data_IF_934837866231
#
_entry.id   IF_934837866231
#
_cell.length_a   1.000
_cell.length_b   1.000
_cell.length_c   1.000
_cell.angle_alpha   90.00
_cell.angle_beta   90.00
_cell.angle_gamma   90.00
#
_symmetry.space_group_name_H-M   'P 1'
#
loop_
_entity.id
_entity.type
_entity.pdbx_description
1 polymer ?
#
# COMPACT_ATOMS: atom_id res chain seq x y z
N UNK A 1 1.85 13.94 -14.79
CA UNK A 1 1.17 12.77 -14.41
C UNK A 1 1.97 11.46 -14.23
N UNK A 2 3.01 11.41 -12.83
CA UNK A 2 4.29 10.66 -12.74
C UNK A 2 3.57 9.24 -12.48
N UNK A 3 4.02 7.97 -12.85
CA UNK A 3 3.54 6.91 -12.87
C UNK A 3 3.32 6.12 -11.31
N UNK A 4 3.84 7.21 -9.95
CA UNK A 4 3.14 7.50 -8.95
C UNK A 4 2.11 7.92 -8.82
N UNK A 5 1.16 9.06 -9.07
CA UNK A 5 0.04 9.80 -9.77
C UNK A 5 -0.61 8.86 -10.12
N UNK A 6 -0.50 8.46 -11.34
CA UNK A 6 -1.52 7.63 -11.81
C UNK A 6 -1.60 6.48 -10.85
N UNK A 7 -0.81 5.77 -10.22
CA UNK A 7 -1.18 4.59 -9.69
C UNK A 7 -2.37 4.57 -8.45
N UNK A 8 -1.89 6.03 -7.68
CA UNK A 8 -2.59 6.69 -6.52
C UNK A 8 -4.09 6.60 -7.04
N UNK A 9 -4.12 7.31 -8.12
CA UNK A 9 -5.51 7.90 -8.85
C UNK A 9 -6.40 7.03 -8.84
N UNK A 10 -5.91 5.74 -9.69
CA UNK A 10 -6.15 4.37 -9.73
C UNK A 10 -6.98 3.72 -8.64
N UNK A 11 -6.02 3.68 -7.57
CA UNK A 11 -6.25 3.08 -6.58
C UNK A 11 -7.74 4.02 -5.44
N UNK A 12 -7.41 5.37 -6.02
CA UNK A 12 -8.27 6.06 -5.18
C UNK A 12 -9.81 5.92 -5.88
N UNK A 13 -9.97 5.57 -7.44
CA UNK A 13 -10.89 5.10 -8.05
C UNK A 13 -11.32 3.55 -7.68
N UNK A 14 -11.00 2.80 -7.55
CA UNK A 14 -10.98 1.33 -7.52
C UNK A 14 -10.44 0.94 -6.38
N UNK A 15 -10.69 1.43 -5.24
CA UNK A 15 -9.71 0.77 -4.27
C UNK A 15 -10.31 -1.07 -3.94
N UNK A 16 -11.71 -1.27 -4.61
CA UNK A 16 -12.38 -2.67 -4.14
C UNK A 16 -11.56 -3.72 -5.12
N UNK A 17 -10.27 -2.86 -5.77
CA UNK A 17 -9.27 -4.18 -6.88
C UNK A 17 -8.36 -3.76 -6.47
N UNK A 18 -7.33 -3.49 -6.06
CA UNK A 18 -5.98 -3.38 -5.45
C UNK A 18 -5.36 -4.43 -5.41
N UNK A 19 -4.56 -4.71 -6.46
CA UNK A 19 -3.32 -6.07 -6.09
C UNK A 19 -2.62 -5.33 -5.47
N UNK A 20 -1.76 -6.85 -4.65
CA UNK A 20 -0.66 -6.72 -3.22
C UNK A 20 0.92 -5.99 -4.47
N UNK A 21 0.65 -6.40 -5.31
CA UNK A 21 2.22 -6.03 -6.04
C UNK A 21 2.05 -4.10 -6.62
N UNK A 22 0.32 -3.88 -6.73
CA UNK A 22 0.47 -2.43 -6.52
C UNK A 22 0.69 -1.52 -5.74
N UNK A 23 -0.12 -1.95 -4.21
CA UNK A 23 0.07 -1.69 -3.19
C UNK A 23 2.20 -1.97 -2.47
N UNK A 24 2.64 -3.13 -2.74
CA UNK A 24 4.03 -2.95 -2.86
C UNK A 24 4.89 -2.19 -3.45
N UNK A 25 4.46 -1.74 -4.90
CA UNK A 25 5.29 -1.33 -5.73
C UNK A 25 4.98 0.47 -4.89
N UNK A 26 3.33 1.09 -4.58
CA UNK A 26 3.29 2.29 -4.03
C UNK A 26 4.24 2.28 -2.77
N UNK A 27 4.26 1.50 -1.85
CA UNK A 27 5.01 1.73 -0.52
C UNK A 27 6.42 1.66 -1.15
N UNK A 28 6.86 0.95 -2.11
CA UNK A 28 8.24 1.26 -1.97
C UNK A 28 8.78 2.42 -2.34
N UNK A 29 7.97 2.90 -3.31
CA UNK A 29 8.06 4.48 -3.81
C UNK A 29 7.89 5.78 -2.50
N UNK A 30 7.36 5.01 -1.60
CA UNK A 30 7.07 6.26 -0.06
C UNK A 30 8.27 5.61 0.59
N UNK A 31 9.61 4.29 0.11
CA UNK A 31 10.70 4.07 1.80
C UNK A 31 10.26 2.95 2.38
N UNK A 32 8.74 2.55 2.37
CA UNK A 32 8.06 1.66 3.11
C UNK A 32 9.34 0.39 2.70
N UNK A 33 10.38 -0.22 3.43
CA UNK A 33 10.42 -1.90 3.45
C UNK A 33 10.06 -3.04 3.92
N UNK A 34 9.51 -4.40 3.26
CA UNK A 34 9.13 -5.23 3.94
C UNK A 34 10.15 -5.58 4.56
N UNK A 35 9.83 -5.66 5.98
CA UNK A 35 10.76 -6.29 7.40
C UNK A 35 10.46 -7.67 7.75
N UNK A 36 9.12 -8.06 7.27
CA UNK A 36 8.73 -9.07 7.66
C UNK A 36 7.46 -10.00 7.12
N UNK A 37 7.21 -11.02 7.60
CA UNK A 37 6.30 -12.28 6.57
C UNK A 37 5.48 -13.43 7.08
N UNK A 38 4.37 -13.23 8.14
CA UNK A 38 4.26 -14.07 8.41
C UNK A 38 2.58 -14.38 7.71
N UNK A 39 2.68 -15.90 6.80
CA UNK A 39 1.79 -16.59 6.12
C UNK A 39 1.15 -15.14 5.22
N UNK A 40 -0.11 -14.59 5.49
CA UNK A 40 -0.31 -14.08 4.31
C UNK A 40 -0.48 -12.24 4.46
N UNK A 41 0.42 -12.08 5.67
CA UNK A 41 0.47 -10.54 6.33
C UNK A 41 1.94 -10.38 6.33
N UNK A 42 1.79 -9.35 5.25
CA UNK A 42 3.26 -8.36 4.75
C UNK A 42 3.60 -7.03 5.81
N UNK A 43 4.76 -6.89 6.48
CA UNK A 43 5.09 -5.77 7.88
C UNK A 43 5.80 -5.05 6.85
N UNK A 44 5.55 -4.20 6.34
CA UNK A 44 6.18 -2.76 5.79
C UNK A 44 6.40 -1.88 6.57
N UNK A 45 7.70 -1.33 6.99
CA UNK A 45 8.42 -0.31 8.02
C UNK A 45 9.12 0.79 7.15
N UNK A 46 8.77 1.75 7.60
CA UNK A 46 9.74 2.95 7.45
C UNK A 46 9.86 3.96 8.60
N UNK A 47 10.99 4.27 9.18
CA UNK A 47 11.04 4.93 10.30
C UNK A 47 10.89 4.25 11.26
N UNK A 48 9.63 4.81 12.26
CA UNK A 48 8.61 4.47 13.35
C UNK A 48 7.59 4.02 12.90
N UNK A 49 7.25 3.85 11.81
CA UNK A 49 5.86 3.63 11.47
C UNK A 49 5.71 2.09 10.70
N UNK A 50 4.93 1.54 10.94
CA UNK A 50 4.54 0.11 10.28
C UNK A 50 3.26 -0.26 9.57
N UNK A 51 3.32 -0.64 8.68
CA UNK A 51 1.95 -1.19 8.12
C UNK A 51 1.82 -2.76 7.52
N UNK A 52 0.65 -3.39 7.92
CA UNK A 52 0.44 -4.90 7.85
C UNK A 52 -0.69 -4.76 6.40
N UNK A 53 0.30 -5.28 5.37
CA UNK A 53 -0.50 -5.84 3.89
C UNK A 53 -0.48 -7.11 4.30
N UNK A 54 -2.11 -7.40 4.05
CA UNK A 54 -2.58 -8.93 3.90
C UNK A 54 -2.18 -9.20 2.19
N UNK A 55 -1.96 -10.63 1.79
CA UNK A 55 -1.98 -11.25 0.18
C UNK A 55 -3.13 -11.49 -0.08
N UNK A 56 -4.24 -10.82 -0.30
CA UNK A 56 -5.55 -10.74 -0.44
C UNK A 56 -5.82 -10.76 -1.98
N UNK A 57 -6.41 -11.16 -3.18
CA UNK A 57 -6.82 -10.69 -4.00
C UNK A 57 -8.16 -11.03 -4.30
N UNK A 58 -8.76 -9.63 -4.72
CA UNK A 58 -8.04 -8.16 -4.35
C UNK A 58 -8.04 -8.24 -2.89
N UNK A 59 -6.79 -7.06 -2.75
CA UNK A 59 -6.99 -6.17 -1.28
C UNK A 59 -8.10 -5.86 -0.60
N UNK A 60 -8.23 -5.90 0.35
CA UNK A 60 -10.28 -5.15 0.94
C UNK A 60 -9.72 -3.61 0.78
N UNK A 61 -10.68 -3.38 0.43
CA UNK A 61 -10.98 -1.75 0.26
C UNK A 61 -10.01 -0.87 1.31
N UNK A 62 -10.92 -1.41 2.66
CA UNK A 62 -10.45 -0.77 3.94
C UNK A 62 -8.67 -0.68 4.04
N UNK A 63 -7.84 -1.68 3.64
CA UNK A 63 -6.86 -1.65 3.86
C UNK A 63 -5.84 -0.74 2.99
N UNK A 64 -6.59 -0.90 1.66
CA UNK A 64 -6.14 0.37 0.56
C UNK A 64 -6.38 1.58 0.94
N UNK A 65 -7.52 2.15 1.32
CA UNK A 65 -7.99 3.20 1.77
C UNK A 65 -7.29 3.98 2.83
N UNK A 66 -6.71 2.86 4.06
CA UNK A 66 -5.98 3.23 5.32
C UNK A 66 -4.49 3.62 5.01
N UNK A 67 -4.31 3.25 3.99
CA UNK A 67 -2.48 3.12 3.25
C UNK A 67 -2.93 4.33 2.54
N UNK A 68 -3.56 4.81 1.80
CA UNK A 68 -3.52 5.61 0.67
C UNK A 68 -3.78 7.12 1.54
N UNK A 69 -4.93 7.18 3.05
CA UNK A 69 -4.65 8.15 4.06
C UNK A 69 -3.12 8.21 4.57
N UNK A 70 -2.57 7.55 4.71
CA UNK A 70 -1.45 7.13 5.59
C UNK A 70 -0.37 8.23 4.86
N UNK A 71 -0.33 7.90 3.54
CA UNK A 71 0.48 8.24 2.46
C UNK A 71 0.66 10.00 1.96
N UNK A 72 -0.81 9.63 2.18
CA UNK A 72 -1.07 11.70 1.94
C UNK A 72 -0.65 12.40 3.16
N UNK A 73 -0.78 12.15 4.45
CA UNK A 73 -0.20 12.61 5.82
C UNK A 73 1.17 12.65 5.97
N UNK A 74 2.08 11.82 4.75
CA UNK A 74 3.43 12.00 5.24
C UNK A 74 3.48 13.01 3.90
N UNK A 75 2.97 14.22 2.79
CA UNK A 75 3.12 14.58 2.25
C UNK A 75 3.45 16.25 2.17
#
# INVERSE_FOLDING_TARGET
>A
MSNKEKLIKELENNAKNASFANIEKLLSWYDYKLVSIRGSHHKFKKDNKSIIVPLHKPIKEVYVKQILKLLKDEK
#
